data_IF_024117059676
#
_entry.id   IF_024117059676
#
_cell.length_a   1.000
_cell.length_b   1.000
_cell.length_c   1.000
_cell.angle_alpha   90.00
_cell.angle_beta   90.00
_cell.angle_gamma   90.00
#
_symmetry.space_group_name_H-M   'P 1'
#
loop_
_entity.id
_entity.type
_entity.pdbx_description
1 polymer ?
#
# COMPACT_ATOMS: atom_id res chain seq x y z
N UNK A 1 -16.22 40.09 0.43
CA UNK A 1 -15.54 38.98 1.15
C UNK A 1 -15.31 38.40 -0.06
N UNK A 2 -13.58 38.20 -0.61
CA UNK A 2 -13.65 37.04 -1.59
C UNK A 2 -13.95 35.67 -0.99
N UNK A 3 -14.78 35.02 -1.78
CA UNK A 3 -14.55 33.44 -1.47
C UNK A 3 -13.41 32.87 -1.58
N UNK A 4 -12.42 32.48 -0.99
CA UNK A 4 -11.16 31.76 -1.19
C UNK A 4 -12.12 30.56 -1.59
N UNK A 5 -11.84 29.61 -2.41
CA UNK A 5 -12.32 28.25 -2.86
C UNK A 5 -11.39 26.94 -1.77
N UNK A 6 -12.46 26.42 -1.18
CA UNK A 6 -11.98 25.50 0.02
C UNK A 6 -11.38 24.39 -1.01
N UNK A 7 -11.51 24.15 -2.14
CA UNK A 7 -10.29 23.56 -2.71
C UNK A 7 -9.06 23.75 -2.99
N UNK A 8 -8.93 25.12 -2.80
CA UNK A 8 -7.48 25.73 -2.82
C UNK A 8 -6.59 25.17 -1.84
N UNK A 9 -7.97 25.10 -0.27
CA UNK A 9 -6.95 24.75 0.95
C UNK A 9 -6.51 23.39 1.02
N UNK A 10 -7.01 22.29 0.85
CA UNK A 10 -7.01 20.69 0.97
C UNK A 10 -5.96 20.44 0.30
N UNK A 11 -5.90 21.34 -0.90
CA UNK A 11 -4.89 21.22 -2.05
C UNK A 11 -3.86 21.54 -1.05
N UNK A 12 -3.75 22.90 -0.64
CA UNK A 12 -1.92 23.32 0.10
C UNK A 12 -1.64 23.09 0.99
N UNK A 13 -2.42 21.93 1.95
CA UNK A 13 -2.32 21.03 3.24
C UNK A 13 -0.92 20.01 2.44
N UNK A 14 -1.42 19.35 1.37
CA UNK A 14 -0.77 18.09 0.74
C UNK A 14 0.66 18.69 -0.20
N UNK A 15 0.54 20.29 -0.16
CA UNK A 15 1.89 21.10 -0.88
C UNK A 15 2.89 21.07 0.17
N UNK A 16 2.77 21.06 1.26
CA UNK A 16 3.42 22.24 2.33
C UNK A 16 4.38 21.40 2.95
N UNK A 17 4.31 19.94 2.56
CA UNK A 17 5.57 19.05 2.88
C UNK A 17 6.45 18.64 2.18
N UNK A 18 6.55 19.38 0.57
CA UNK A 18 6.93 19.05 -0.34
C UNK A 18 8.37 20.09 -0.71
N UNK A 19 8.22 20.78 0.06
CA UNK A 19 9.35 22.35 -0.45
C UNK A 19 10.92 22.50 0.44
N UNK A 20 10.72 21.39 0.96
CA UNK A 20 12.07 21.27 1.79
C UNK A 20 13.48 20.75 1.64
N UNK A 21 13.70 19.68 0.81
CA UNK A 21 14.68 19.04 0.34
C UNK A 21 15.13 19.28 -0.92
N UNK A 22 15.56 20.15 -1.14
CA UNK A 22 16.85 20.59 -2.58
C UNK A 22 17.95 21.36 -1.84
N UNK A 23 18.57 21.06 -1.55
CA UNK A 23 19.94 21.53 -0.87
C UNK A 23 20.85 20.33 -0.92
N UNK A 24 21.96 21.10 -1.87
CA UNK A 24 23.22 20.31 -1.95
C UNK A 24 23.65 18.96 -1.95
N UNK A 25 24.23 18.81 -3.50
CA UNK A 25 25.88 18.67 -3.93
C UNK A 25 26.36 19.33 -5.23
N UNK A 26 26.61 20.56 -5.36
CA UNK A 26 27.18 21.09 -6.47
C UNK A 26 28.74 21.36 -5.96
N UNK A 27 29.64 20.94 -6.95
CA UNK A 27 30.89 20.83 -7.30
C UNK A 27 31.66 20.07 -6.82
N UNK A 28 32.52 19.96 -8.45
CA UNK A 28 33.57 19.17 -8.46
C UNK A 28 33.86 19.70 -10.44
N UNK A 29 34.93 20.90 -10.48
CA UNK A 29 34.78 21.21 -11.96
C UNK A 29 36.24 20.79 -12.10
N UNK A 30 36.22 20.43 -13.45
CA UNK A 30 37.21 19.72 -13.98
C UNK A 30 37.58 20.09 -15.49
N UNK A 31 38.10 21.06 -15.52
CA UNK A 31 39.38 21.40 -16.79
C UNK A 31 38.45 21.21 -18.40
N UNK A 32 38.56 22.48 -18.41
CA UNK A 32 38.25 22.67 -20.60
C UNK A 32 40.14 22.21 -20.62
N UNK A 33 39.80 20.87 -21.65
CA UNK A 33 41.32 20.93 -22.71
C UNK A 33 40.54 21.62 -23.95
N UNK A 34 41.44 22.57 -24.13
CA UNK A 34 41.42 23.17 -26.29
C UNK A 34 43.01 22.23 -26.70
N UNK A 35 42.34 21.48 -27.90
CA UNK A 35 43.27 21.07 -28.60
C UNK A 35 42.23 20.78 -29.67
N UNK A 36 42.59 21.17 -30.85
CA UNK A 36 42.82 21.38 -31.80
C UNK A 36 43.09 20.10 -33.10
N UNK A 37 42.67 20.86 -34.21
CA UNK A 37 42.87 20.20 -35.54
C UNK A 37 42.97 18.90 -36.05
N UNK A 38 41.65 18.43 -37.37
CA UNK A 38 42.02 17.64 -38.01
C UNK A 38 40.50 17.25 -38.92
N UNK A 39 40.49 18.04 -40.10
CA UNK A 39 39.01 17.81 -41.06
C UNK A 39 39.12 16.69 -41.39
N UNK A 40 38.37 15.96 -41.01
CA UNK A 40 37.75 14.50 -42.01
C UNK A 40 36.12 14.56 -41.66
N UNK A 41 35.67 15.51 -42.56
CA UNK A 41 34.18 15.35 -43.47
C UNK A 41 34.00 13.90 -42.97
N UNK A 42 33.31 13.15 -42.27
CA UNK A 42 32.85 11.90 -42.80
C UNK A 42 31.29 11.93 -42.46
N UNK A 43 30.30 12.64 -43.57
CA UNK A 43 29.15 12.72 -43.80
C UNK A 43 28.30 11.94 -43.04
N UNK A 44 28.39 11.70 -41.92
CA UNK A 44 27.12 10.47 -41.17
C UNK A 44 26.14 11.02 -41.71
N UNK A 45 25.44 10.32 -42.66
CA UNK A 45 24.18 10.45 -43.22
C UNK A 45 23.50 9.39 -41.95
N UNK A 46 22.68 10.13 -41.26
CA UNK A 46 21.67 9.79 -40.24
C UNK A 46 22.18 9.95 -38.71
N UNK A 47 22.68 11.51 -38.08
CA UNK A 47 21.98 12.01 -36.98
C UNK A 47 20.60 11.96 -36.99
N UNK A 48 20.13 11.09 -36.36
CA UNK A 48 18.63 10.92 -36.21
C UNK A 48 18.70 12.35 -35.29
N UNK A 49 17.98 13.04 -35.51
CA UNK A 49 17.21 14.41 -34.79
C UNK A 49 16.39 13.99 -33.37
N UNK A 50 17.16 12.67 -33.30
CA UNK A 50 16.35 12.46 -31.86
C UNK A 50 17.36 13.06 -30.87
N UNK A 51 16.54 13.98 -30.72
CA UNK A 51 17.05 15.20 -29.05
C UNK A 51 17.09 14.13 -28.23
N UNK A 52 18.42 14.52 -27.33
CA UNK A 52 18.43 13.62 -25.68
C UNK A 52 17.22 13.48 -25.43
N UNK A 53 16.70 12.35 -25.30
CA UNK A 53 15.62 12.12 -23.95
C UNK A 53 16.06 12.75 -22.92
N UNK A 54 14.91 14.11 -22.48
CA UNK A 54 15.74 14.30 -21.00
C UNK A 54 15.07 13.32 -20.44
N UNK A 55 15.99 12.81 -19.09
CA UNK A 55 15.59 11.27 -18.52
C UNK A 55 14.69 11.80 -17.33
N UNK A 56 13.72 10.73 -18.22
CA UNK A 56 12.29 10.94 -17.23
C UNK A 56 12.42 9.82 -16.03
N UNK A 57 11.76 9.98 -14.70
CA UNK A 57 11.77 9.47 -13.75
C UNK A 57 10.30 9.38 -13.11
N UNK A 58 9.53 8.36 -12.87
CA UNK A 58 8.73 8.61 -12.25
C UNK A 58 8.75 9.53 -11.00
N UNK A 59 7.59 10.15 -10.23
CA UNK A 59 8.02 11.21 -9.52
C UNK A 59 7.18 9.49 -7.88
N UNK A 60 8.14 9.87 -6.81
CA UNK A 60 7.73 8.98 -6.24
C UNK A 60 6.15 9.58 -5.04
N UNK A 61 5.23 8.72 -5.09
CA UNK A 61 3.94 9.23 -4.67
C UNK A 61 4.23 9.39 -3.30
N UNK A 62 3.91 10.52 -3.01
CA UNK A 62 3.48 10.73 -1.49
C UNK A 62 3.36 9.81 -0.35
N UNK A 63 3.76 9.42 0.87
CA UNK A 63 3.52 8.32 1.92
C UNK A 63 3.87 6.94 1.46
N UNK A 64 4.88 6.87 -0.13
CA UNK A 64 5.08 5.50 -0.68
C UNK A 64 6.64 5.22 -0.66
N UNK A 65 7.08 4.42 -0.67
CA UNK A 65 8.45 3.79 -0.96
C UNK A 65 8.62 2.88 -2.56
N UNK A 66 9.32 2.94 -3.03
CA UNK A 66 10.04 2.36 -3.63
C UNK A 66 10.57 1.22 -4.17
N UNK A 67 9.85 0.15 -4.39
CA UNK A 67 10.19 -1.54 -4.24
C UNK A 67 10.65 -1.99 -5.34
N UNK A 68 12.35 -2.29 -5.57
CA UNK A 68 12.77 -2.83 -6.75
C UNK A 68 12.25 -4.17 -7.39
N UNK A 69 12.50 -4.06 -8.81
CA UNK A 69 12.06 -5.61 -8.89
C UNK A 69 13.19 -6.86 -8.67
N UNK A 70 12.62 -7.81 -8.31
CA UNK A 70 13.01 -9.48 -7.53
C UNK A 70 12.21 -10.21 -8.46
N UNK A 71 13.37 -11.59 -7.95
CA UNK A 71 12.60 -12.59 -7.57
C UNK A 71 12.34 -13.14 -6.10
N UNK A 72 11.80 -13.96 -5.73
CA UNK A 72 12.33 -14.13 -4.36
C UNK A 72 11.09 -16.46 -4.41
N UNK A 73 10.63 -16.75 -3.18
CA UNK A 73 10.29 -17.33 -3.28
C UNK A 73 9.40 -17.45 -2.00
N UNK A 74 8.07 -17.40 -2.37
CA UNK A 74 7.06 -16.96 -2.23
C UNK A 74 6.55 -17.74 -1.29
N UNK A 75 6.00 -18.11 -0.50
CA UNK A 75 5.35 -19.18 0.05
C UNK A 75 5.99 -19.61 2.19
N UNK A 76 5.94 -20.42 2.27
CA UNK A 76 6.13 -20.97 4.05
C UNK A 76 7.67 -20.70 3.76
N UNK A 77 8.60 -19.98 4.73
CA UNK A 77 10.09 -20.05 5.51
C UNK A 77 10.48 -21.70 5.81
N UNK A 78 11.80 -21.68 5.34
CA UNK A 78 12.36 -22.74 5.96
C UNK A 78 12.13 -23.46 7.68
N UNK A 79 11.96 -22.19 7.85
CA UNK A 79 12.22 -22.33 9.85
C UNK A 79 10.73 -22.97 10.59
N UNK A 80 9.28 -22.72 9.30
CA UNK A 80 8.15 -23.36 9.78
C UNK A 80 8.45 -24.61 9.75
N UNK A 81 7.89 -25.46 10.89
CA UNK A 81 7.93 -26.72 11.07
C UNK A 81 6.47 -27.13 10.79
N UNK A 82 5.31 -26.18 10.48
CA UNK A 82 3.85 -26.61 10.60
C UNK A 82 3.73 -26.68 9.09
N UNK A 83 4.55 -27.04 8.26
CA UNK A 83 3.97 -27.68 6.41
C UNK A 83 2.71 -27.66 6.01
N UNK A 84 2.18 -26.87 6.03
CA UNK A 84 0.67 -26.94 5.49
C UNK A 84 0.04 -27.00 4.13
N UNK A 85 -0.17 -28.00 3.38
CA UNK A 85 0.03 -27.36 2.28
C UNK A 85 -0.51 -26.34 1.66
N UNK A 86 -0.91 -25.39 2.10
CA UNK A 86 -1.66 -23.94 1.90
C UNK A 86 -0.48 -23.38 1.46
N UNK A 87 0.69 -23.54 1.81
CA UNK A 87 1.75 -22.30 1.49
C UNK A 87 3.05 -23.23 0.92
N UNK A 88 3.12 -23.81 -0.03
CA UNK A 88 3.76 -24.22 -0.97
C UNK A 88 4.86 -23.04 -1.45
N UNK A 89 5.87 -23.45 -1.39
CA UNK A 89 6.79 -22.48 -1.69
C UNK A 89 7.15 -22.83 -3.37
N UNK A 90 7.08 -21.32 -3.96
CA UNK A 90 7.24 -20.78 -5.13
C UNK A 90 7.74 -20.15 -5.42
N UNK A 91 9.18 -20.26 -6.89
CA UNK A 91 9.55 -18.83 -6.97
C UNK A 91 9.12 -18.16 -8.13
N UNK A 92 8.91 -16.42 -7.68
CA UNK A 92 8.20 -15.32 -8.51
C UNK A 92 9.12 -14.42 -8.59
N UNK A 93 8.90 -13.96 -9.50
CA UNK A 93 9.52 -12.19 -10.15
C UNK A 93 8.25 -11.63 -9.87
N UNK A 94 8.53 -10.24 -9.26
CA UNK A 94 7.75 -9.00 -9.15
C UNK A 94 8.36 -7.63 -9.92
N UNK A 95 7.27 -7.19 -10.29
CA UNK A 95 8.14 -6.16 -11.37
C UNK A 95 8.41 -4.89 -10.38
N UNK A 96 8.83 -3.71 -10.33
CA UNK A 96 9.58 -2.33 -9.49
C UNK A 96 7.76 -1.88 -9.30
N UNK A 97 7.62 -1.39 -8.42
CA UNK A 97 6.54 -0.81 -8.02
C UNK A 97 6.76 0.28 -6.52
N UNK A 98 5.63 0.88 -6.54
CA UNK A 98 5.71 1.84 -5.08
C UNK A 98 4.72 1.26 -4.36
N UNK A 99 4.55 0.97 -2.83
CA UNK A 99 4.21 0.37 -1.78
C UNK A 99 3.73 1.81 -0.46
N UNK A 100 2.63 2.06 -0.43
CA UNK A 100 2.35 3.06 0.95
C UNK A 100 3.57 2.17 2.47
N UNK A 101 3.98 3.61 2.55
CA UNK A 101 5.36 2.70 3.63
C UNK A 101 4.45 2.40 5.41
N UNK A 102 3.30 2.99 4.89
CA UNK A 102 2.15 2.72 6.17
C UNK A 102 0.83 1.96 5.81
N UNK A 103 0.29 1.05 6.81
CA UNK A 103 -0.67 0.93 6.71
C UNK A 103 -1.74 2.36 6.45
N UNK A 104 -2.66 2.57 5.46
CA UNK A 104 -3.51 3.94 5.20
C UNK A 104 -4.35 4.44 7.04
N UNK A 105 -4.00 5.14 7.37
CA UNK A 105 -4.29 5.97 8.42
C UNK A 105 -5.99 6.49 8.46
N UNK A 106 -7.11 6.89 9.36
CA UNK A 106 -7.87 7.15 9.73
C UNK A 106 -7.95 8.99 9.34
N UNK A 107 -6.75 9.75 9.29
CA UNK A 107 -6.74 10.63 8.78
C UNK A 107 -6.73 10.78 7.15
N UNK A 108 -5.97 9.64 6.59
CA UNK A 108 -6.23 9.94 4.94
C UNK A 108 -7.48 9.38 4.28
N UNK A 109 -8.00 8.22 5.02
CA UNK A 109 -9.66 7.73 4.89
C UNK A 109 -10.34 8.66 5.03
N UNK A 110 -10.47 9.42 5.91
CA UNK A 110 -10.93 10.52 6.58
C UNK A 110 -11.11 11.67 5.38
N UNK A 111 -10.21 11.59 4.66
CA UNK A 111 -9.90 13.15 3.67
C UNK A 111 -10.86 12.36 2.71
N UNK A 112 -10.88 11.06 2.18
CA UNK A 112 -11.89 10.74 1.38
C UNK A 112 -12.99 10.65 1.96
N UNK A 113 -13.77 10.25 2.82
CA UNK A 113 -14.93 10.45 3.85
C UNK A 113 -15.50 11.89 3.02
N UNK A 114 -14.31 12.59 3.63
CA UNK A 114 -14.91 14.32 3.64
C UNK A 114 -15.09 14.79 2.01
N UNK A 115 -14.52 14.20 1.03
CA UNK A 115 -14.52 14.20 -0.01
C UNK A 115 -16.17 14.01 -0.77
N UNK A 116 -16.55 12.99 -0.57
CA UNK A 116 -17.83 12.58 -0.78
C UNK A 116 -18.90 13.11 0.01
N UNK A 117 -19.06 13.18 1.22
CA UNK A 117 -19.76 13.84 2.48
C UNK A 117 -19.85 15.17 2.79
N UNK A 118 -18.60 16.06 2.37
CA UNK A 118 -18.62 17.29 2.21
C UNK A 118 -19.84 17.95 2.27
N UNK A 119 -19.93 19.26 3.02
CA UNK A 119 -21.05 20.17 2.79
C UNK A 119 -21.61 20.91 1.71
N UNK A 120 -20.55 20.80 0.82
CA UNK A 120 -20.80 21.56 -0.71
C UNK A 120 -21.50 19.92 -1.46
N UNK A 121 -22.41 18.71 -1.32
CA UNK A 121 -22.54 17.95 -1.91
C UNK A 121 -21.88 17.12 -2.62
N UNK A 122 -20.55 16.90 -1.81
CA UNK A 122 -19.74 15.41 -2.39
C UNK A 122 -18.83 16.94 -3.55
N UNK A 123 -17.60 16.67 -3.76
CA UNK A 123 -16.62 17.18 -5.14
C UNK A 123 -16.87 16.17 -5.60
N UNK A 124 -16.53 16.69 -7.22
CA UNK A 124 -16.37 15.51 -8.22
C UNK A 124 -15.70 15.54 -9.14
N UNK A 125 -15.07 14.81 -9.05
CA UNK A 125 -14.02 14.66 -10.18
C UNK A 125 -14.13 14.03 -11.72
N UNK A 126 -13.42 14.45 -12.74
CA UNK A 126 -13.68 14.63 -13.93
C UNK A 126 -13.58 13.36 -14.24
N UNK A 127 -14.31 12.11 -15.25
CA UNK A 127 -13.99 10.86 -15.22
C UNK A 127 -14.48 9.77 -14.04
N UNK A 128 -14.59 10.42 -12.91
CA UNK A 128 -14.52 8.88 -11.47
C UNK A 128 -16.49 9.15 -11.57
N UNK A 129 -16.56 7.88 -11.47
CA UNK A 129 -17.83 7.11 -11.27
C UNK A 129 -18.81 8.42 -10.17
N UNK A 130 -19.89 8.82 -9.96
CA UNK A 130 -20.77 9.18 -9.54
C UNK A 130 -21.37 8.29 -8.68
N UNK A 131 -20.98 8.44 -7.25
CA UNK A 131 -21.80 8.01 -5.76
C UNK A 131 -22.30 8.85 -5.56
N UNK A 132 -23.88 8.59 -5.14
CA UNK A 132 -24.44 9.28 -4.08
C UNK A 132 -23.92 9.59 -2.82
N UNK A 133 -24.14 9.95 -1.86
CA UNK A 133 -24.06 10.50 -0.42
C UNK A 133 -24.65 8.92 0.15
N UNK A 134 -25.93 8.38 -0.10
CA UNK A 134 -26.55 7.50 0.36
C UNK A 134 -25.55 6.05 0.26
N UNK A 135 -25.48 6.20 -1.13
CA UNK A 135 -24.59 4.66 -1.56
C UNK A 135 -23.06 4.67 -0.96
N UNK A 136 -22.78 5.91 -0.63
CA UNK A 136 -21.18 6.11 -0.07
C UNK A 136 -21.26 6.07 1.04
N UNK A 137 -22.26 5.87 2.09
CA UNK A 137 -22.42 6.03 3.49
C UNK A 137 -22.94 3.98 3.58
N UNK A 138 -23.40 3.55 2.51
CA UNK A 138 -23.83 2.32 2.75
C UNK A 138 -22.47 1.39 2.17
N UNK A 139 -21.72 1.88 1.23
CA UNK A 139 -20.58 0.95 0.74
C UNK A 139 -19.40 1.25 1.46
N UNK A 140 -18.76 2.56 1.39
CA UNK A 140 -17.75 2.65 1.37
C UNK A 140 -16.98 3.56 2.73
N UNK A 141 -18.22 3.50 3.42
CA UNK A 141 -18.14 4.26 5.03
C UNK A 141 -17.17 3.69 6.00
N UNK A 142 -16.66 3.91 6.43
CA UNK A 142 -15.93 2.64 7.53
C UNK A 142 -16.84 2.07 8.28
N UNK A 143 -17.13 0.80 8.97
CA UNK A 143 -18.54 0.20 9.89
C UNK A 143 -17.73 0.45 11.25
N UNK A 144 -18.32 1.74 11.61
CA UNK A 144 -18.04 2.11 13.27
C UNK A 144 -18.40 1.23 14.20
N UNK A 145 -18.80 0.42 14.02
CA UNK A 145 -19.78 -0.49 14.97
C UNK A 145 -18.75 -1.94 15.23
N UNK A 146 -17.74 -2.05 14.19
CA UNK A 146 -17.09 -3.43 14.52
C UNK A 146 -16.20 -3.58 16.07
N UNK A 147 -15.91 -2.71 16.68
CA UNK A 147 -15.78 -2.67 18.04
C UNK A 147 -16.30 -3.63 18.88
N UNK A 148 -17.47 -3.36 18.68
CA UNK A 148 -19.04 -4.20 19.46
C UNK A 148 -18.95 -5.26 18.91
N UNK A 149 -18.77 -5.71 17.57
CA UNK A 149 -18.84 -6.92 16.93
C UNK A 149 -17.87 -7.82 17.09
N UNK A 150 -16.57 -7.26 17.24
CA UNK A 150 -15.60 -8.49 17.58
C UNK A 150 -15.25 -8.47 19.01
N UNK A 151 -15.74 -7.81 19.29
CA UNK A 151 -15.36 -7.77 21.44
C UNK A 151 -16.77 -7.52 21.99
N UNK A 152 -16.87 -8.27 22.79
CA UNK A 152 -18.53 -8.15 23.55
C UNK A 152 -18.45 -7.31 24.73
N UNK A 153 -17.88 -6.14 25.14
CA UNK A 153 -17.36 -5.64 26.18
C UNK A 153 -16.98 -4.32 26.71
N UNK A 154 -17.65 -3.27 25.75
CA UNK A 154 -17.23 -1.86 25.56
C UNK A 154 -18.35 -0.92 25.73
N UNK A 155 -18.93 -1.28 26.83
CA UNK A 155 -19.32 0.03 27.15
C UNK A 155 -18.76 0.80 28.49
N UNK A 156 -18.24 2.30 27.44
CA UNK A 156 -16.94 3.02 28.21
C UNK A 156 -15.62 2.78 27.22
N UNK A 157 -15.35 2.02 26.51
CA UNK A 157 -14.00 2.24 25.60
C UNK A 157 -14.06 3.01 24.43
N UNK A 158 -13.13 3.89 24.66
CA UNK A 158 -12.75 5.02 23.89
C UNK A 158 -12.79 4.74 22.33
N UNK A 159 -12.60 3.51 21.92
CA UNK A 159 -12.31 2.53 20.44
C UNK A 159 -13.67 2.47 19.59
N UNK A 160 -14.85 2.50 20.71
CA UNK A 160 -16.05 2.41 20.58
C UNK A 160 -16.57 3.52 19.78
N UNK A 161 -16.59 4.94 20.57
CA UNK A 161 -17.19 6.06 19.95
C UNK A 161 -15.86 6.92 19.49
N UNK A 162 -15.01 7.08 19.50
CA UNK A 162 -13.73 8.20 19.04
C UNK A 162 -12.71 7.51 18.11
N UNK A 163 -12.77 6.10 18.17
CA UNK A 163 -11.90 5.96 17.03
C UNK A 163 -11.64 6.09 15.24
N UNK A 164 -12.70 6.18 15.05
CA UNK A 164 -13.15 6.87 13.30
C UNK A 164 -12.33 8.61 13.38
N UNK A 165 -13.08 8.93 14.20
CA UNK A 165 -12.72 10.71 13.99
C UNK A 165 -12.06 11.58 14.91
N UNK A 166 -11.76 11.04 16.05
CA UNK A 166 -11.36 12.01 16.78
C UNK A 166 -10.20 11.68 16.95
N UNK A 167 -9.17 12.80 16.76
CA UNK A 167 -7.70 13.82 16.63
C UNK A 167 -6.69 12.48 17.38
N UNK A 168 -7.02 12.10 18.34
CA UNK A 168 -6.41 11.31 19.10
C UNK A 168 -6.00 10.16 18.36
N UNK A 169 -6.67 9.52 17.23
CA UNK A 169 -6.69 8.45 16.16
C UNK A 169 -6.33 8.34 15.16
N UNK A 170 -6.18 10.02 14.59
CA UNK A 170 -5.65 10.07 13.50
C UNK A 170 -4.54 9.29 12.61
N UNK A 171 -3.66 9.14 13.32
CA UNK A 171 -2.43 8.39 12.75
C UNK A 171 -2.33 6.86 13.06
N UNK A 172 -3.83 6.44 13.28
CA UNK A 172 -3.75 4.57 13.46
C UNK A 172 -4.46 4.21 12.39
N UNK A 173 -4.35 3.09 12.26
CA UNK A 173 -4.36 2.30 11.05
C UNK A 173 -6.13 2.23 10.35
N UNK A 174 -6.74 2.95 9.52
CA UNK A 174 -8.09 2.55 9.12
C UNK A 174 -8.77 1.08 9.31
N UNK A 175 -9.70 0.77 9.58
CA UNK A 175 -10.45 -0.60 10.08
C UNK A 175 -12.08 -0.67 10.22
N UNK A 176 -12.47 -1.44 10.15
CA UNK A 176 -13.67 -1.70 9.55
C UNK A 176 -14.25 -0.86 8.14
N UNK A 177 -13.25 -1.29 7.25
CA UNK A 177 -13.62 -0.77 5.92
C UNK A 177 -13.79 -2.72 5.16
N UNK A 178 -14.40 -2.81 4.03
CA UNK A 178 -14.36 -3.83 3.48
C UNK A 178 -13.12 -3.60 2.49
N UNK A 179 -13.01 -4.67 1.64
CA UNK A 179 -12.09 -5.07 0.58
C UNK A 179 -12.67 -4.13 -0.89
N UNK A 180 -14.26 -4.00 -0.66
CA UNK A 180 -15.03 -3.29 -1.78
C UNK A 180 -14.36 -1.90 -1.51
N UNK A 181 -14.26 -1.53 -0.27
CA UNK A 181 -13.87 0.02 -0.22
C UNK A 181 -12.76 0.17 -0.05
N UNK A 182 -11.85 -0.63 0.45
CA UNK A 182 -10.18 -0.28 0.12
C UNK A 182 -10.00 0.15 -1.17
N UNK A 183 -10.29 -1.11 -2.14
CA UNK A 183 -10.53 -1.27 -3.45
C UNK A 183 -10.83 0.58 -4.25
N UNK A 184 -12.17 0.93 -3.85
CA UNK A 184 -12.64 2.06 -3.96
C UNK A 184 -11.84 3.21 -3.93
N UNK A 185 -11.23 3.51 -2.49
CA UNK A 185 -10.33 4.37 -2.41
C UNK A 185 -8.70 4.31 -3.46
N UNK A 186 -8.34 3.37 -3.67
CA UNK A 186 -7.08 3.42 -4.51
C UNK A 186 -7.92 4.17 -5.92
N UNK A 187 -9.02 3.68 -5.93
CA UNK A 187 -9.32 4.15 -7.54
C UNK A 187 -9.22 5.66 -7.24
N UNK A 188 -10.33 6.24 -6.21
CA UNK A 188 -10.53 7.65 -5.81
C UNK A 188 -8.97 8.19 -5.83
N UNK A 189 -8.23 8.19 -4.89
CA UNK A 189 -6.60 8.15 -4.72
C UNK A 189 -5.83 8.73 -6.05
N UNK A 190 -6.04 7.55 -6.84
CA UNK A 190 -5.58 7.79 -8.47
C UNK A 190 -6.59 8.84 -9.18
N UNK A 191 -7.52 9.24 -9.25
CA UNK A 191 -8.68 10.28 -9.97
C UNK A 191 -8.34 11.73 -9.46
N UNK A 192 -7.66 11.34 -8.17
CA UNK A 192 -7.73 12.81 -7.45
C UNK A 192 -6.42 13.20 -7.44
N UNK A 193 -5.17 12.44 -7.41
CA UNK A 193 -4.11 12.79 -7.87
C UNK A 193 -4.08 13.88 -9.28
N UNK A 194 -4.69 12.59 -10.43
CA UNK A 194 -4.47 12.68 -11.36
C UNK A 194 -5.38 14.08 -12.57
N UNK A 195 -6.24 14.15 -11.47
CA UNK A 195 -6.84 15.52 -11.89
C UNK A 195 -6.17 16.52 -10.88
N UNK A 196 -5.55 16.66 -9.73
CA UNK A 196 -4.48 17.51 -9.50
C UNK A 196 -3.53 17.65 -10.32
N UNK A 197 -2.36 16.52 -11.06
CA UNK A 197 -1.73 16.84 -12.25
C UNK A 197 -1.55 17.49 -13.37
N UNK A 198 -2.76 17.29 -13.78
CA UNK A 198 -3.57 18.02 -14.75
C UNK A 198 -3.70 19.10 -15.17
N UNK A 199 -4.64 19.94 -13.80
CA UNK A 199 -5.11 20.90 -13.58
C UNK A 199 -3.06 22.10 -12.74
N UNK A 200 -2.76 21.22 -12.42
CA UNK A 200 -1.52 22.35 -11.91
C UNK A 200 -0.34 22.00 -12.81
N UNK A 201 -0.43 21.63 -13.93
CA UNK A 201 1.19 21.68 -14.60
C UNK A 201 1.04 21.09 -15.94
N UNK A 202 -0.10 20.40 -16.51
CA UNK A 202 -0.33 19.21 -17.62
C UNK A 202 0.41 18.00 -17.77
N UNK A 203 0.49 17.66 -16.64
CA UNK A 203 2.08 16.72 -15.80
C UNK A 203 1.39 15.08 -16.64
N UNK A 204 1.68 14.19 -16.94
CA UNK A 204 1.14 12.89 -17.34
C UNK A 204 0.85 12.26 -15.99
N UNK A 205 -0.51 11.34 -16.40
CA UNK A 205 -1.22 10.71 -15.67
C UNK A 205 0.02 9.69 -14.62
N UNK A 206 -0.26 9.60 -13.21
CA UNK A 206 0.69 8.75 -12.74
C UNK A 206 -0.64 7.71 -13.10
N UNK A 207 0.14 5.83 -12.68
CA UNK A 207 -0.39 4.91 -12.31
C UNK A 207 -1.34 4.38 -11.45
N UNK A 208 -2.62 3.55 -11.65
CA UNK A 208 -3.19 3.62 -10.26
C UNK A 208 -2.47 3.31 -9.14
N UNK A 209 -3.04 4.18 -7.80
CA UNK A 209 -2.63 3.21 -6.60
C UNK A 209 -3.93 1.99 -6.57
N UNK A 210 -3.53 1.03 -6.24
CA UNK A 210 -4.18 -0.58 -5.72
C UNK A 210 -4.19 -0.94 -4.70
N UNK A 211 -5.03 -2.07 -4.32
CA UNK A 211 -4.45 -2.69 -3.52
C UNK A 211 -3.12 -3.51 -3.74
N UNK A 212 -2.16 -4.25 -3.04
CA UNK A 212 -1.13 -5.18 -3.24
C UNK A 212 -1.69 -6.08 -4.07
N UNK A 213 -1.00 -7.11 -4.82
CA UNK A 213 -1.35 -8.55 -5.13
C UNK A 213 -0.63 -9.30 -3.75
N UNK A 214 -0.97 -10.40 -3.98
CA UNK A 214 -0.84 -11.05 -2.29
C UNK A 214 1.13 -11.74 -2.72
N UNK A 215 1.26 -11.52 -3.94
CA UNK A 215 2.70 -12.10 -4.01
C UNK A 215 3.68 -10.80 -3.66
N UNK A 216 3.03 -9.28 -4.29
CA UNK A 216 3.70 -8.11 -3.96
C UNK A 216 3.76 -7.56 -2.77
N UNK A 217 2.38 -7.80 -2.10
CA UNK A 217 2.71 -7.71 -0.78
C UNK A 217 3.82 -8.83 0.00
N UNK A 218 4.16 -10.26 0.05
CA UNK A 218 4.81 -10.92 0.71
C UNK A 218 6.14 -10.38 0.22
N UNK A 219 6.57 -10.49 -1.44
CA UNK A 219 8.21 -10.19 -1.53
C UNK A 219 8.21 -8.32 -1.34
N UNK A 220 7.72 -7.39 -0.70
CA UNK A 220 7.34 -5.94 0.24
C UNK A 220 7.94 -6.51 1.38
N UNK A 221 7.20 -7.37 1.87
CA UNK A 221 7.17 -7.62 3.46
C UNK A 221 8.45 -8.19 3.70
N UNK A 222 9.08 -9.09 3.23
CA UNK A 222 10.31 -9.76 3.09
C UNK A 222 11.64 -8.98 3.03
N UNK A 223 11.41 -7.78 2.38
CA UNK A 223 12.33 -6.60 2.44
C UNK A 223 13.79 -7.24 1.34
N UNK A 224 13.67 -7.68 0.93
CA UNK A 224 14.52 -8.34 -0.12
C UNK A 224 15.77 -9.88 0.60
N UNK A 225 14.78 -9.80 1.91
CA UNK A 225 15.52 -11.35 2.47
C UNK A 225 14.44 -12.48 1.72
N UNK A 226 15.54 -13.25 0.86
CA UNK A 226 14.12 -14.58 0.90
C UNK A 226 14.03 -15.47 1.26
N UNK A 227 12.97 -15.98 1.81
CA UNK A 227 12.49 -17.19 3.12
C UNK A 227 12.60 -16.32 4.13
N UNK A 228 12.88 -15.29 4.54
CA UNK A 228 12.76 -14.42 6.02
C UNK A 228 11.27 -14.97 6.96
N UNK A 229 11.32 -15.52 7.52
CA UNK A 229 10.27 -15.81 8.44
C UNK A 229 9.52 -14.58 9.06
N UNK A 230 10.01 -13.38 9.26
CA UNK A 230 9.17 -12.01 9.70
C UNK A 230 9.83 -10.97 8.95
N UNK A 231 9.15 -9.48 8.58
CA UNK A 231 9.91 -8.35 7.85
C UNK A 231 11.26 -8.04 8.40
N UNK A 232 11.75 -8.04 9.48
CA UNK A 232 12.93 -7.62 10.37
C UNK A 232 14.40 -8.93 10.21
N UNK A 233 14.03 -9.82 9.40
CA UNK A 233 14.41 -10.96 8.73
C UNK A 233 15.13 -12.21 9.80
N UNK A 234 15.26 -12.04 11.21
CA UNK A 234 15.73 -13.33 12.25
C UNK A 234 13.82 -13.59 12.37
N UNK A 235 14.24 -15.17 13.16
CA UNK A 235 12.92 -15.79 13.73
C UNK A 235 12.41 -15.42 14.86
N UNK A 236 12.54 -14.58 15.42
CA UNK A 236 12.65 -14.17 16.80
C UNK A 236 11.86 -12.89 16.67
N UNK A 237 10.36 -12.88 17.57
CA UNK A 237 9.48 -11.94 17.71
C UNK A 237 10.12 -10.47 18.74
N UNK A 238 11.34 -10.75 19.90
CA UNK A 238 11.09 -9.66 20.71
C UNK A 238 12.97 -9.49 19.95
N UNK A 239 13.45 -8.19 20.25
CA UNK A 239 14.91 -7.84 19.85
C UNK A 239 16.05 -8.18 21.33
N UNK A 240 17.37 -7.86 21.14
CA UNK A 240 18.11 -8.21 21.75
C UNK A 240 17.84 -7.56 23.60
N UNK A 241 16.91 -7.08 23.46
CA UNK A 241 16.49 -5.74 24.54
C UNK A 241 15.20 -6.95 24.95
N UNK A 242 14.78 -7.30 24.78
CA UNK A 242 13.38 -8.10 24.89
C UNK A 242 12.11 -7.71 24.27
N UNK A 243 12.08 -6.27 23.45
CA UNK A 243 11.04 -5.47 23.46
C UNK A 243 10.36 -6.23 21.91
N UNK A 244 9.37 -6.19 22.06
CA UNK A 244 8.16 -6.96 20.96
C UNK A 244 8.96 -5.85 19.62
N UNK A 245 8.69 -7.06 18.48
CA UNK A 245 8.88 -6.00 16.91
C UNK A 245 7.93 -5.92 16.12
N UNK A 246 6.52 -6.11 16.71
CA UNK A 246 5.44 -6.37 16.44
C UNK A 246 4.22 -5.84 17.28
N UNK A 247 3.27 -4.95 16.89
CA UNK A 247 1.67 -5.37 17.26
C UNK A 247 0.97 -6.44 17.37
N UNK A 248 0.60 -7.53 18.16
CA UNK A 248 0.41 -8.66 18.34
C UNK A 248 -0.04 -8.90 19.56
N UNK A 249 -0.74 -10.16 19.75
CA UNK A 249 -0.95 -11.13 20.57
C UNK A 249 0.11 -11.99 21.25
N UNK A 250 1.25 -11.57 22.20
CA UNK A 250 2.32 -12.44 22.65
C UNK A 250 1.59 -13.89 23.02
N UNK A 251 0.23 -13.94 23.61
CA UNK A 251 0.29 -14.99 24.80
C UNK A 251 -0.82 -15.14 24.64
N UNK A 252 -1.45 -16.02 25.39
CA UNK A 252 -2.75 -16.12 26.08
C UNK A 252 -3.31 -15.44 27.27
N UNK A 253 -4.39 -14.79 26.64
CA UNK A 253 -5.31 -13.41 27.90
C UNK A 253 -4.00 -12.08 28.36
N UNK A 254 -2.83 -12.20 27.40
CA UNK A 254 -1.73 -10.85 27.29
C UNK A 254 -2.12 -10.39 25.97
N UNK A 255 -2.55 -9.25 26.14
CA UNK A 255 -2.88 -8.39 24.55
C UNK A 255 -2.13 -7.25 25.13
N UNK A 256 -1.45 -6.85 25.54
CA UNK A 256 -0.66 -5.84 26.32
C UNK A 256 0.95 -5.76 26.63
N UNK A 257 1.55 -6.91 25.88
CA UNK A 257 3.01 -7.03 26.14
C UNK A 257 4.21 -6.31 25.45
N UNK A 258 3.53 -5.59 24.30
CA UNK A 258 4.01 -4.97 23.29
C UNK A 258 3.84 -3.14 23.69
N UNK A 259 3.08 -3.42 24.80
CA UNK A 259 2.53 -1.83 24.76
C UNK A 259 1.04 -1.24 23.92
N UNK A 260 0.46 -1.98 23.37
CA UNK A 260 -0.84 -1.76 22.86
C UNK A 260 -1.80 -2.87 23.09
N UNK A 261 -3.22 -2.92 23.43
CA UNK A 261 -3.82 -3.50 24.10
C UNK A 261 -4.68 -3.91 22.86
N UNK A 262 -4.78 -2.74 21.86
CA UNK A 262 -5.73 -3.02 20.16
C UNK A 262 -4.85 -2.47 19.33
N UNK A 263 -4.99 -1.42 18.21
CA UNK A 263 -4.45 -0.69 17.31
C UNK A 263 -3.10 0.00 17.71
N UNK A 264 -1.98 0.01 17.27
CA UNK A 264 -1.22 1.26 17.61
C UNK A 264 -0.73 2.10 16.45
N UNK A 265 -0.57 3.73 16.72
CA UNK A 265 -0.50 4.04 15.76
C UNK A 265 0.75 3.73 14.73
N UNK A 266 0.71 4.44 13.32
CA UNK A 266 1.06 3.66 12.34
C UNK A 266 2.55 3.77 12.65
N UNK A 267 3.84 3.14 12.11
CA UNK A 267 5.33 3.46 12.33
C UNK A 267 5.92 3.76 13.66
N UNK A 268 5.43 2.87 14.65
CA UNK A 268 6.51 2.97 15.54
C UNK A 268 6.96 2.07 15.90
N UNK A 269 6.84 0.65 14.85
CA UNK A 269 7.63 -0.49 14.94
C UNK A 269 8.78 -0.09 13.61
N UNK A 270 10.06 -0.49 13.52
CA UNK A 270 11.39 -0.85 12.52
C UNK A 270 11.02 -1.11 11.77
N UNK A 271 11.30 -0.19 10.35
CA UNK A 271 10.82 -0.78 9.21
C UNK A 271 11.79 -2.15 8.75
N UNK A 272 11.36 -2.69 7.86
CA UNK A 272 12.17 -3.86 6.85
C UNK A 272 13.10 -2.94 5.89
N UNK A 273 13.80 -3.78 5.24
CA UNK A 273 14.77 -3.16 4.70
C UNK A 273 14.51 -2.35 2.81
N UNK A 274 13.29 -2.37 3.00
CA UNK A 274 12.66 -1.56 1.89
C UNK A 274 12.10 -0.22 2.59
N UNK A 275 12.21 0.03 3.71
CA UNK A 275 11.74 1.32 4.23
C UNK A 275 10.20 0.98 4.39
N UNK A 276 9.23 -0.06 4.46
CA UNK A 276 7.86 -0.62 5.23
C UNK A 276 7.58 -0.54 6.52
N UNK A 277 6.70 -0.06 7.28
CA UNK A 277 6.68 -0.50 8.49
C UNK A 277 5.10 -1.39 8.94
N UNK A 278 5.35 -1.75 9.73
CA UNK A 278 3.84 -2.72 10.41
C UNK A 278 3.54 -3.88 9.09
N UNK A 279 4.74 -3.66 8.69
CA UNK A 279 4.33 -5.37 7.46
C UNK A 279 4.18 -6.87 8.60
N UNK A 280 3.82 -6.85 9.46
CA UNK A 280 3.97 -7.75 10.83
C UNK A 280 3.52 -7.13 11.93
N UNK A 281 1.88 -7.69 12.57
CA UNK A 281 0.88 -7.20 13.54
C UNK A 281 0.11 -6.26 13.20
N UNK A 282 -0.24 -5.46 13.73
CA UNK A 282 -1.00 -3.93 13.92
C UNK A 282 -2.58 -4.30 13.45
N UNK A 283 -2.74 -4.30 11.82
CA UNK A 283 -3.73 -4.93 10.92
C UNK A 283 -3.76 -5.74 10.18
N UNK A 284 -4.36 -6.73 9.85
CA UNK A 284 -4.03 -7.89 8.41
C UNK A 284 -4.58 -6.67 7.43
N UNK A 285 -3.62 -7.01 6.32
CA UNK A 285 -4.23 -6.16 5.36
C UNK A 285 -4.55 -6.52 4.03
N UNK A 286 -5.76 -6.18 3.22
CA UNK A 286 -6.49 -6.63 2.51
C UNK A 286 -5.70 -6.53 1.02
N UNK A 287 -5.42 -7.77 0.39
CA UNK A 287 -4.78 -7.61 -0.47
C UNK A 287 -5.91 -8.29 -1.69
N UNK A 288 -5.39 -7.74 -3.39
CA UNK A 288 -6.09 -7.81 -4.29
C UNK A 288 -6.79 -9.22 -4.61
N UNK A 289 -5.92 -10.50 -4.91
CA UNK A 289 -6.29 -12.17 -4.46
C UNK A 289 -7.45 -12.38 -4.20
N UNK A 290 -8.15 -13.38 -4.74
CA UNK A 290 -8.78 -14.19 -3.85
C UNK A 290 -8.80 -15.34 -3.28
N UNK A 291 -8.75 -16.08 -2.30
CA UNK A 291 -8.30 -17.03 -1.52
C UNK A 291 -8.78 -17.91 -1.66
N UNK A 292 -7.60 -19.08 -2.47
CA UNK A 292 -8.03 -20.30 -2.54
C UNK A 292 -6.71 -20.77 -2.10
N UNK A 293 -7.00 -22.56 -1.32
CA UNK A 293 -6.14 -22.89 -0.16
C UNK A 293 -4.71 -23.44 -1.34
N UNK A 294 -5.22 -23.58 -2.35
CA UNK A 294 -4.07 -24.66 -3.82
C UNK A 294 -3.65 -23.01 -4.68
N UNK A 295 -3.75 -22.09 -4.52
CA UNK A 295 -3.46 -21.05 -5.86
C UNK A 295 -2.20 -20.67 -5.72
N UNK A 296 -1.56 -20.60 -5.01
CA UNK A 296 0.53 -20.53 -5.53
C UNK A 296 0.60 -21.48 -6.30
N UNK A 297 0.52 -22.87 -6.31
CA UNK A 297 1.18 -23.22 -7.61
C UNK A 297 0.22 -22.86 -9.16
N UNK A 298 -0.71 -22.54 -8.75
CA UNK A 298 -1.55 -22.24 -10.36
C UNK A 298 -1.04 -21.14 -11.12
N UNK A 299 -1.08 -20.32 -10.38
CA UNK A 299 -0.48 -18.84 -10.75
C UNK A 299 0.92 -18.83 -11.58
N UNK A 300 0.53 -17.51 -12.28
CA UNK A 300 2.08 -17.28 -13.30
C UNK A 300 3.31 -17.10 -12.49
N UNK A 301 4.03 -17.05 -12.61
CA UNK A 301 5.68 -16.77 -12.31
C UNK A 301 5.96 -15.53 -11.78
N UNK A 302 5.64 -14.51 -13.15
CA UNK A 302 5.84 -12.87 -13.25
C UNK A 302 4.44 -11.75 -12.62
N UNK A 303 4.56 -11.54 -11.75
CA UNK A 303 3.54 -10.36 -11.40
C UNK A 303 1.82 -11.08 -10.90
N UNK A 304 2.04 -12.58 -10.54
CA UNK A 304 0.82 -13.13 -10.21
C UNK A 304 -0.31 -12.37 -9.81
N UNK A 305 -1.24 -12.53 -10.04
CA UNK A 305 -2.70 -12.81 -9.52
C UNK A 305 -3.20 -13.88 -9.73
N UNK A 306 -3.98 -13.99 -8.16
CA UNK A 306 -5.24 -15.01 -8.33
C UNK A 306 -6.19 -14.63 -8.62
N UNK A 307 -7.48 -14.93 -9.29
CA UNK A 307 -9.13 -14.40 -9.68
C UNK A 307 -9.77 -15.87 -9.75
N UNK A 308 -10.33 -15.84 -8.76
CA UNK A 308 -11.80 -17.14 -8.72
C UNK A 308 -12.29 -16.87 -9.97
N UNK A 309 -12.20 -17.52 -10.98
CA UNK A 309 -12.98 -16.69 -12.41
C UNK A 309 -14.96 -17.38 -11.97
N UNK A 310 -14.91 -18.01 -10.55
CA UNK A 310 -16.48 -18.56 -10.72
C UNK A 310 -17.23 -17.87 -9.95
N UNK A 311 -15.86 -16.58 -9.33
CA UNK A 311 -16.60 -15.58 -8.31
C UNK A 311 -17.33 -13.83 -9.38
N UNK A 312 -16.54 -14.34 -10.86
CA UNK A 312 -17.17 -13.54 -11.72
C UNK A 312 -18.19 -13.75 -12.27
N UNK A 313 -19.56 -13.10 -13.09
CA UNK A 313 -19.65 -13.07 -14.63
C UNK A 313 -18.91 -13.12 -15.84
N UNK A 314 -19.58 -13.25 -17.31
CA UNK A 314 -18.44 -13.02 -17.96
C UNK A 314 -18.17 -11.58 -18.64
N UNK A 315 -18.85 -10.29 -17.70
CA UNK A 315 -18.54 -9.39 -17.82
C UNK A 315 -17.61 -9.08 -16.97
N UNK A 316 -16.87 -9.78 -15.96
CA UNK A 316 -16.29 -9.34 -15.06
C UNK A 316 -16.98 -8.87 -13.51
N UNK A 317 -18.11 -9.02 -13.76
CA UNK A 317 -19.28 -8.38 -12.16
C UNK A 317 -18.89 -9.42 -11.41
N UNK A 318 -18.67 -8.94 -9.97
CA UNK A 318 -18.94 -10.10 -8.69
C UNK A 318 -20.45 -10.32 -8.79
N UNK A 319 -20.27 -11.87 -8.58
CA UNK A 319 -21.63 -12.44 -8.54
C UNK A 319 -22.58 -12.37 -7.36
N UNK A 320 -23.74 -11.49 -7.32
CA UNK A 320 -24.02 -11.07 -5.60
C UNK A 320 -24.39 -12.41 -4.68
N UNK A 321 -24.74 -13.83 -5.46
CA UNK A 321 -24.31 -14.76 -4.50
C UNK A 321 -23.33 -15.83 -4.13
N UNK A 322 -21.69 -15.01 -4.73
CA UNK A 322 -20.65 -15.65 -4.53
C UNK A 322 -20.26 -14.33 -3.61
N UNK A 323 -19.96 -14.77 -2.22
CA UNK A 323 -19.07 -13.98 -1.38
C UNK A 323 -17.81 -14.27 -1.90
N UNK A 324 -16.84 -13.62 -2.19
CA UNK A 324 -15.58 -14.29 -2.73
C UNK A 324 -14.60 -13.93 -0.80
N UNK A 325 -13.74 -14.88 -0.60
CA UNK A 325 -13.11 -14.61 -0.21
C UNK A 325 -11.55 -14.34 -0.38
N UNK A 326 -10.93 -12.96 0.30
CA UNK A 326 -10.35 -12.11 -0.01
C UNK A 326 -9.21 -12.55 0.94
N UNK A 327 -7.52 -12.43 0.44
CA UNK A 327 -6.86 -12.70 1.06
C UNK A 327 -6.04 -11.72 2.12
N UNK A 328 -6.13 -11.59 3.58
CA UNK A 328 -5.09 -10.73 3.83
C UNK A 328 -4.14 -11.65 4.83
N UNK A 329 -3.25 -10.26 4.69
CA UNK A 329 -1.59 -10.96 5.03
C UNK A 329 -1.30 -9.67 6.46
N UNK A 330 -0.09 -10.21 7.06
CA UNK A 330 0.27 -9.63 7.99
C UNK A 330 0.11 -10.16 9.28
N UNK A 331 -1.30 -10.40 9.62
CA UNK A 331 -1.68 -10.59 11.02
C UNK A 331 -2.07 -9.78 11.36
N UNK A 332 -2.13 -9.68 12.89
CA UNK A 332 -2.93 -8.32 13.40
C UNK A 332 -3.18 -8.31 15.02
N UNK A 333 -3.35 -7.40 15.52
CA UNK A 333 -3.04 -7.09 17.35
C UNK A 333 -3.65 -8.24 17.82
N UNK A 334 -4.69 -8.62 17.67
CA UNK A 334 -5.81 -9.80 17.80
C UNK A 334 -4.95 -11.34 17.74
N UNK A 335 -4.20 -11.23 16.70
CA UNK A 335 -3.27 -12.88 16.34
C UNK A 335 -2.43 -12.78 17.18
N UNK A 336 -2.08 -14.03 17.54
CA UNK A 336 -0.45 -14.84 17.69
C UNK A 336 0.41 -14.73 16.67
N UNK A 337 1.65 -14.77 16.77
CA UNK A 337 3.00 -15.10 16.13
C UNK A 337 2.84 -16.05 14.77
N UNK A 338 1.91 -16.85 14.72
CA UNK A 338 2.38 -17.28 13.26
C UNK A 338 1.65 -16.72 12.43
N UNK A 339 0.68 -15.54 12.68
CA UNK A 339 -0.44 -15.24 11.78
C UNK A 339 0.66 -13.86 11.09
N UNK A 340 2.20 -13.46 11.96
CA UNK A 340 2.81 -12.22 11.77
C UNK A 340 3.94 -12.87 10.77
N UNK A 341 3.95 -14.22 10.46
CA UNK A 341 5.17 -15.00 9.22
C UNK A 341 4.16 -14.51 7.85
N UNK A 342 5.50 -13.86 7.18
CA UNK A 342 5.44 -13.01 6.05
C UNK A 342 4.79 -14.54 5.23
N UNK A 343 4.99 -15.33 5.20
CA UNK A 343 4.41 -16.72 4.39
C UNK A 343 2.93 -17.15 4.57
N UNK A 344 2.46 -16.24 5.54
CA UNK A 344 1.17 -16.84 6.21
C UNK A 344 -0.40 -16.44 5.83
N UNK A 345 -0.85 -17.58 4.81
CA UNK A 345 -2.30 -16.88 3.93
C UNK A 345 -3.41 -17.02 5.07
N UNK A 346 -3.96 -15.67 5.24
CA UNK A 346 -5.53 -16.27 6.02
C UNK A 346 -6.15 -15.45 4.72
N UNK A 347 -7.57 -15.48 5.35
CA UNK A 347 -8.72 -14.67 4.08
C UNK A 347 -9.67 -13.93 4.99
N UNK A 348 -10.48 -13.48 4.77
CA UNK A 348 -11.90 -12.77 4.95
C UNK A 348 -13.16 -12.46 3.41
N UNK A 349 -14.12 -12.23 3.64
CA UNK A 349 -15.09 -12.24 2.84
C UNK A 349 -15.08 -10.88 2.66
N UNK A 350 -14.95 -10.43 1.15
CA UNK A 350 -14.96 -9.23 0.51
C UNK A 350 -15.70 -8.52 1.25
N UNK A 351 -16.97 -8.56 1.28
CA UNK A 351 -17.99 -7.82 2.49
C UNK A 351 -17.76 -7.52 3.80
N UNK A 352 -17.19 -8.50 4.29
CA UNK A 352 -17.23 -7.92 5.97
C UNK A 352 -16.13 -6.96 6.65
N UNK A 353 -16.14 -6.42 6.92
CA UNK A 353 -15.75 -5.53 8.29
C UNK A 353 -15.10 -5.91 9.36
N UNK A 354 -14.23 -5.62 9.89
CA UNK A 354 -13.54 -6.37 11.07
C UNK A 354 -13.07 -4.97 11.76
N UNK A 355 -12.34 -4.81 13.05
CA UNK A 355 -11.73 -3.81 13.84
C UNK A 355 -10.25 -4.41 13.58
N UNK A 356 -9.82 -5.35 12.90
CA UNK A 356 -8.28 -5.83 12.93
C UNK A 356 -7.89 -6.07 11.50
N UNK A 357 -8.27 -5.25 10.29
CA UNK A 357 -8.50 -5.28 8.88
C UNK A 357 -8.72 -4.11 8.25
N UNK A 358 -7.00 -3.52 7.87
CA UNK A 358 -6.89 -2.44 7.45
C UNK A 358 -6.19 -2.40 6.15
N UNK A 359 -5.80 -2.01 5.00
CA UNK A 359 -4.87 -1.83 3.96
C UNK A 359 -4.10 -0.95 3.18
N UNK A 360 -3.07 -1.24 2.71
CA UNK A 360 -2.32 0.07 2.26
C UNK A 360 -2.38 -0.39 0.59
N UNK A 361 -1.67 0.56 -0.11
CA UNK A 361 -1.73 0.83 -1.65
C UNK A 361 -0.37 0.33 -2.22
N UNK A 362 -0.67 -0.43 -3.30
CA UNK A 362 0.45 -0.30 -4.70
C UNK A 362 0.78 0.50 -5.52
N UNK A 363 1.40 0.61 -6.22
CA UNK A 363 1.34 1.53 -7.26
C UNK A 363 2.37 0.78 -8.59
N UNK A 364 2.06 0.53 -9.76
CA UNK A 364 3.24 -0.03 -10.43
C UNK A 364 4.35 1.40 -10.82
N UNK A 365 5.50 1.18 -10.72
CA UNK A 365 6.79 1.92 -11.13
C UNK A 365 7.07 1.59 -12.44
N UNK A 366 6.79 2.83 -13.50
CA UNK A 366 7.70 3.21 -14.67
C UNK A 366 8.42 2.53 -15.19
N UNK A 367 9.54 2.46 -13.86
CA UNK A 367 10.93 3.08 -14.11
C UNK A 367 11.19 4.18 -14.83
N UNK A 368 12.75 4.38 -15.26
CA UNK A 368 12.74 5.96 -15.71
C UNK A 368 13.56 5.61 -16.89
N UNK A 369 13.53 6.64 -17.70
CA UNK A 369 14.04 6.40 -19.49
C UNK A 369 15.48 7.24 -18.70
N UNK A 370 16.62 6.68 -18.18
CA UNK A 370 17.52 7.55 -18.15
C UNK A 370 18.64 7.17 -19.57
N UNK A 371 18.77 8.21 -20.28
CA UNK A 371 19.63 8.19 -21.41
C UNK A 371 21.30 7.57 -21.35
N UNK A 372 21.54 6.90 -20.38
CA UNK A 372 22.56 6.84 -19.81
C UNK A 372 22.74 5.37 -19.45
N UNK A 373 21.38 4.47 -19.65
CA UNK A 373 21.54 3.08 -19.73
C UNK A 373 22.47 2.08 -20.57
N UNK A 374 23.28 2.54 -21.24
CA UNK A 374 23.78 2.17 -22.09
C UNK A 374 25.46 2.90 -22.25
N UNK A 375 25.41 2.97 -21.50
CA UNK A 375 27.35 3.44 -21.24
C UNK A 375 27.73 2.60 -20.16
#
# INVERSE_FOLDING_TARGET
>A
MKKTNFHQILIGALIAAVGASTSSCGLLGIGKKKGGGGDAQGEVVGQSTIERRQGWAQIIPYGMVPIPAGTFHMGQADEDPASTQINFNKQITIGPMFMDETEITNDEYLQFTTFFLGAEGGAQLTNFPQVSQQEFMAKYYPDTTVWMKDFTHHMGDPLVDYYWQHPGYQEYPVVGVSWEAANFFGKWRTAFLNEWRQVNGGQPPMPAFRLPSEAEWEYAARGGRDMAKYPWGNPYIRNSKGCMLANFKPGRGNYYDDGFAYTSPVGIYFPNDYGLVDMAGNVSEWCLDDFYPASVPTVWDLNPQFIDKAAYDKQGNSIEKYNARKVIRGGSWKDVAFFLETGTRTYEYKDSTRAYIGFRCAMTNLGRSSGSEFQ
#
